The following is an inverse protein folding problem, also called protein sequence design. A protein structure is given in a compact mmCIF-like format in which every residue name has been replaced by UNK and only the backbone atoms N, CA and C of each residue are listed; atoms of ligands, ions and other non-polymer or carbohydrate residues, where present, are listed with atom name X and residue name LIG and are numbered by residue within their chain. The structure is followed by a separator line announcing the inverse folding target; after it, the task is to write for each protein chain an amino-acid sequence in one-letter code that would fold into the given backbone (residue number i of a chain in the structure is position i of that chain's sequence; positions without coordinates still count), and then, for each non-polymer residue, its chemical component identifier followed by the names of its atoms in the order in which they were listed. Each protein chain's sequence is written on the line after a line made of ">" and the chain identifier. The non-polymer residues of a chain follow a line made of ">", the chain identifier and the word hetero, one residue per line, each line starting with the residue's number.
data_IF_185559194099
#
_entry.id   IF_185559194099
#
_cell.length_a   1.000
_cell.length_b   1.000
_cell.length_c   1.000
_cell.angle_alpha   90.00
_cell.angle_beta   90.00
_cell.angle_gamma   90.00
#
_symmetry.space_group_name_H-M   'P 1'
#
loop_
_entity.id
_entity.type
_entity.pdbx_description
1 polymer ?
#
# COMPACT_ATOMS: atom_id res chain seq x y z
N UNK A 1 19.86 -4.94 -27.26
CA UNK A 1 18.43 -5.89 -27.35
C UNK A 1 17.78 -6.23 -28.32
N UNK A 2 17.47 -5.44 -29.23
CA UNK A 2 17.42 -6.48 -30.51
C UNK A 2 17.69 -7.10 -31.35
N UNK A 3 18.91 -7.34 -31.33
CA UNK A 3 19.64 -8.64 -31.77
C UNK A 3 19.69 -9.82 -30.81
N UNK A 4 19.32 -9.72 -29.37
CA UNK A 4 18.78 -10.57 -28.54
C UNK A 4 17.10 -11.09 -28.77
N UNK A 5 16.56 -9.84 -29.01
CA UNK A 5 15.10 -10.34 -29.46
C UNK A 5 14.97 -11.10 -30.07
N UNK A 6 15.85 -10.90 -31.78
CA UNK A 6 15.57 -11.46 -32.98
C UNK A 6 16.13 -12.95 -32.68
N UNK A 7 17.19 -13.51 -32.26
CA UNK A 7 17.58 -14.97 -31.76
C UNK A 7 16.57 -15.65 -30.29
N UNK A 8 16.77 -15.11 -29.66
CA UNK A 8 15.10 -15.85 -28.54
C UNK A 8 14.11 -15.68 -28.90
N UNK A 9 13.78 -14.99 -29.62
CA UNK A 9 12.23 -14.74 -29.81
C UNK A 9 11.66 -14.75 -31.36
N UNK A 10 12.09 -13.93 -32.15
CA UNK A 10 12.04 -14.51 -33.27
C UNK A 10 12.83 -15.83 -34.04
N UNK A 11 13.83 -16.40 -33.45
CA UNK A 11 14.23 -17.36 -33.83
C UNK A 11 14.91 -17.55 -35.00
N UNK A 12 15.93 -16.19 -35.21
CA UNK A 12 16.79 -15.43 -36.65
C UNK A 12 17.85 -16.72 -35.96
N UNK A 13 18.51 -17.31 -37.27
CA UNK A 13 19.58 -17.86 -37.73
C UNK A 13 20.93 -16.42 -36.89
N UNK A 14 21.75 -17.42 -35.78
CA UNK A 14 22.81 -16.22 -35.18
C UNK A 14 23.60 -15.89 -36.55
N UNK A 15 24.01 -16.46 -37.71
CA UNK A 15 24.89 -15.98 -38.71
C UNK A 15 24.19 -14.98 -39.61
N UNK A 16 22.35 -14.54 -39.40
CA UNK A 16 22.41 -13.67 -39.96
C UNK A 16 21.82 -12.48 -39.06
N UNK A 17 21.50 -12.62 -37.91
CA UNK A 17 21.45 -11.45 -36.97
C UNK A 17 23.34 -10.61 -36.94
N UNK A 18 23.87 -11.85 -36.72
CA UNK A 18 25.25 -11.23 -36.44
C UNK A 18 26.20 -10.08 -37.46
N UNK A 19 25.96 -10.28 -38.62
CA UNK A 19 26.46 -9.35 -39.61
C UNK A 19 25.69 -8.01 -39.54
N UNK A 20 24.52 -8.23 -39.36
CA UNK A 20 23.89 -7.20 -39.19
C UNK A 20 23.96 -6.02 -37.63
N UNK A 21 24.38 -7.27 -37.00
CA UNK A 21 24.73 -6.54 -35.67
C UNK A 21 26.12 -5.62 -35.73
N UNK A 22 27.13 -6.21 -36.08
CA UNK A 22 28.67 -5.80 -36.06
C UNK A 22 27.96 -4.79 -37.41
N UNK A 23 27.40 -4.43 -38.71
CA UNK A 23 27.28 -3.08 -39.17
C UNK A 23 27.00 -1.63 -37.99
N UNK A 24 25.74 -2.44 -37.14
CA UNK A 24 25.18 -1.21 -36.43
C UNK A 24 25.78 -1.19 -35.16
N UNK A 25 27.12 -1.82 -34.59
CA UNK A 25 27.92 -1.61 -33.55
C UNK A 25 29.38 -0.75 -34.11
N UNK A 26 29.61 -1.14 -35.33
CA UNK A 26 30.85 -0.69 -35.70
C UNK A 26 29.98 0.94 -36.15
N UNK A 27 28.99 1.20 -36.87
CA UNK A 27 28.12 2.75 -37.09
C UNK A 27 28.31 3.48 -35.47
N UNK A 28 27.52 2.68 -34.60
CA UNK A 28 27.72 3.36 -33.37
C UNK A 28 28.95 3.61 -32.39
N UNK A 29 29.67 2.87 -32.56
CA UNK A 29 31.37 2.54 -32.61
C UNK A 29 32.03 3.97 -33.02
N UNK A 30 31.58 4.34 -34.33
CA UNK A 30 32.25 5.13 -34.55
C UNK A 30 31.35 7.02 -34.17
N UNK A 31 30.07 7.25 -34.32
CA UNK A 31 29.40 7.96 -33.39
C UNK A 31 30.46 8.00 -32.14
N UNK A 32 30.42 7.10 -31.24
CA UNK A 32 30.49 7.06 -29.90
C UNK A 32 32.49 7.86 -29.77
N UNK A 33 33.37 7.13 -30.72
CA UNK A 33 34.20 7.52 -30.73
C UNK A 33 34.17 9.11 -31.36
N UNK A 34 33.71 9.57 -31.78
CA UNK A 34 33.31 11.52 -32.59
C UNK A 34 32.98 11.89 -31.35
N UNK A 35 32.30 11.15 -30.71
CA UNK A 35 31.80 12.26 -29.21
C UNK A 35 32.95 12.07 -28.21
N UNK A 36 33.42 10.80 -27.73
CA UNK A 36 34.56 11.25 -26.86
C UNK A 36 35.68 11.79 -27.02
N UNK A 37 35.73 11.87 -28.31
CA UNK A 37 37.16 12.98 -28.77
C UNK A 37 36.51 14.85 -27.99
N UNK A 38 34.97 14.75 -28.02
CA UNK A 38 34.96 16.18 -27.86
C UNK A 38 34.80 16.25 -26.52
N UNK A 39 35.16 15.32 -25.59
CA UNK A 39 35.13 15.13 -24.20
C UNK A 39 36.28 16.21 -23.61
N UNK A 40 37.65 16.61 -23.85
CA UNK A 40 38.64 17.21 -23.66
C UNK A 40 38.58 18.31 -23.74
N UNK A 41 37.31 19.27 -24.66
CA UNK A 41 36.93 20.37 -25.11
C UNK A 41 35.88 20.79 -24.39
N UNK A 42 35.21 20.30 -23.32
CA UNK A 42 34.17 21.01 -22.97
C UNK A 42 32.65 19.57 -22.49
N UNK A 43 32.47 18.54 -23.09
CA UNK A 43 31.90 17.82 -23.19
C UNK A 43 31.96 16.75 -21.46
N UNK A 44 33.00 17.26 -20.78
CA UNK A 44 33.62 16.58 -19.65
C UNK A 44 32.23 17.19 -18.36
N UNK A 45 31.61 18.42 -18.79
CA UNK A 45 30.84 18.45 -17.75
C UNK A 45 29.37 17.80 -17.80
N UNK A 46 28.90 17.10 -19.34
CA UNK A 46 27.93 16.79 -19.22
C UNK A 46 27.93 15.99 -18.72
N UNK A 47 29.02 14.79 -19.24
CA UNK A 47 29.34 13.42 -18.39
C UNK A 47 29.88 13.53 -17.00
N UNK A 48 30.15 14.78 -15.99
CA UNK A 48 30.09 14.34 -14.70
C UNK A 48 28.90 14.64 -14.06
N UNK A 49 27.89 15.19 -14.80
CA UNK A 49 26.46 15.34 -14.42
C UNK A 49 25.58 14.12 -14.62
N UNK A 50 25.68 13.47 -16.38
CA UNK A 50 25.13 11.94 -16.44
C UNK A 50 25.93 10.97 -15.04
N UNK A 51 26.85 11.17 -14.77
CA UNK A 51 27.37 10.47 -13.47
C UNK A 51 26.91 10.81 -12.43
N UNK A 52 26.61 11.68 -11.88
CA UNK A 52 25.79 12.21 -10.61
C UNK A 52 24.48 11.82 -10.59
N UNK A 53 23.79 11.88 -11.94
CA UNK A 53 22.19 11.51 -11.66
C UNK A 53 22.17 10.08 -12.00
N UNK A 54 23.08 9.33 -12.74
CA UNK A 54 23.19 7.74 -12.67
C UNK A 54 23.52 7.27 -11.21
N UNK A 55 24.43 7.58 -10.72
CA UNK A 55 24.33 7.56 -8.47
C UNK A 55 23.36 7.92 -8.22
N UNK A 56 22.92 8.99 -8.49
CA UNK A 56 21.63 9.43 -7.20
C UNK A 56 20.52 8.47 -7.90
N UNK A 57 19.98 8.11 -8.87
CA UNK A 57 19.23 7.26 -9.52
C UNK A 57 19.56 5.63 -8.78
N UNK A 58 20.68 5.17 -8.79
CA UNK A 58 20.91 3.99 -8.21
C UNK A 58 20.73 3.79 -6.95
N UNK A 59 21.48 4.77 -6.49
CA UNK A 59 20.98 5.62 -4.63
C UNK A 59 19.88 5.28 -4.26
N UNK A 60 18.62 6.29 -5.31
CA UNK A 60 17.42 5.92 -4.72
C UNK A 60 16.72 4.41 -5.55
N UNK A 61 16.99 4.26 -5.91
CA UNK A 61 16.37 2.43 -6.38
C UNK A 61 17.03 1.68 -4.91
N UNK A 62 18.36 1.74 -5.17
CA UNK A 62 18.58 0.68 -3.52
C UNK A 62 18.06 0.98 -2.41
N UNK A 63 17.65 2.28 -2.44
CA UNK A 63 17.20 2.42 -0.98
C UNK A 63 15.52 2.01 -1.36
N UNK A 64 15.19 2.20 -2.23
CA UNK A 64 13.55 1.96 -2.02
C UNK A 64 13.51 0.05 -1.81
N UNK A 65 14.46 -0.43 -3.01
CA UNK A 65 14.55 -1.71 -2.58
C UNK A 65 14.38 -2.14 -1.15
N UNK A 66 15.14 -1.60 -0.68
CA UNK A 66 15.64 -1.69 0.99
C UNK A 66 14.35 -1.30 1.56
N UNK A 67 13.34 -0.11 1.51
CA UNK A 67 12.60 -0.32 2.16
C UNK A 67 11.10 -1.29 1.88
N UNK A 68 11.24 -1.58 0.45
CA UNK A 68 10.22 -2.35 -0.14
C UNK A 68 10.39 -3.74 1.25
N UNK A 69 11.56 -4.33 0.72
CA UNK A 69 11.83 -5.55 1.16
C UNK A 69 11.53 -4.93 2.89
N UNK A 70 11.63 -4.36 3.49
CA UNK A 70 11.79 -4.03 5.25
C UNK A 70 9.67 -4.14 5.19
N UNK A 71 9.37 -3.25 4.01
CA UNK A 71 7.65 -3.19 4.37
C UNK A 71 7.38 -4.59 4.21
N UNK A 72 7.62 -5.74 3.33
CA UNK A 72 6.77 -6.99 2.95
C UNK A 72 7.27 -7.85 3.97
N UNK A 73 8.15 -7.59 4.71
CA UNK A 73 8.63 -8.54 6.16
C UNK A 73 7.35 -8.27 7.11
N UNK A 74 6.95 -7.13 7.12
CA UNK A 74 5.89 -7.12 8.28
C UNK A 74 4.26 -6.64 7.86
N UNK A 75 3.98 -7.91 6.34
CA UNK A 75 2.99 -8.15 5.75
C UNK A 75 2.51 -9.21 6.44
N UNK A 76 1.79 -9.15 8.15
CA UNK A 76 1.05 -10.37 8.53
C UNK A 76 -0.47 -10.40 8.11
N UNK A 77 -0.72 -11.63 8.20
CA UNK A 77 -1.94 -11.84 8.04
C UNK A 77 -2.87 -11.69 9.03
N UNK A 78 -4.01 -10.91 9.25
CA UNK A 78 -5.27 -10.58 9.87
C UNK A 78 -4.78 -12.09 11.34
N UNK A 79 -5.43 -13.19 10.39
CA UNK A 79 -5.77 -14.19 11.31
C UNK A 79 -4.13 -14.58 11.84
N UNK A 80 -2.90 -13.84 12.10
CA UNK A 80 -2.22 -13.84 13.51
C UNK A 80 -1.80 -13.01 14.11
N UNK A 81 -2.56 -11.76 13.37
CA UNK A 81 -2.56 -10.81 14.68
C UNK A 81 -3.75 -10.42 15.68
N UNK A 82 -4.81 -11.05 15.21
CA UNK A 82 -6.02 -10.27 15.92
C UNK A 82 -6.84 -12.20 16.02
N UNK A 83 -7.60 -12.54 16.91
CA UNK A 83 -8.83 -13.64 17.11
C UNK A 83 -9.75 -13.05 17.60
N UNK A 84 -10.90 -13.60 17.67
CA UNK A 84 -12.04 -13.33 18.31
C UNK A 84 -12.35 -14.56 19.49
N UNK A 85 -12.33 -13.51 20.66
CA UNK A 85 -12.45 -14.53 22.13
C UNK A 85 -14.03 -13.93 22.30
N UNK A 86 -15.07 -14.66 22.85
CA UNK A 86 -16.52 -14.86 23.14
C UNK A 86 -16.76 -13.27 22.09
N UNK A 87 -16.82 -13.51 21.00
CA UNK A 87 -17.21 -12.21 19.87
C UNK A 87 -16.61 -10.93 20.34
N UNK A 88 -15.83 -10.90 20.77
CA UNK A 88 -15.11 -9.71 20.81
C UNK A 88 -13.29 -9.79 20.36
N UNK A 89 -12.72 -8.33 19.91
CA UNK A 89 -11.63 -8.51 19.14
C UNK A 89 -10.38 -9.00 20.37
N UNK A 90 -9.60 -9.62 20.18
CA UNK A 90 -8.29 -9.58 20.83
C UNK A 90 -7.28 -9.90 20.07
N UNK A 91 -6.10 -8.94 20.84
CA UNK A 91 -5.01 -9.87 19.94
C UNK A 91 -4.21 -10.78 20.48
N UNK A 92 -3.41 -11.39 19.41
CA UNK A 92 -2.93 -12.93 19.89
C UNK A 92 -2.28 -12.75 20.33
N UNK A 93 -1.60 -13.69 21.34
CA UNK A 93 -0.47 -14.02 22.26
C UNK A 93 1.09 -12.89 21.55
N UNK A 94 1.63 -13.45 20.70
CA UNK A 94 2.61 -12.65 20.10
C UNK A 94 2.40 -11.10 19.84
N UNK A 95 1.08 -10.60 20.08
CA UNK A 95 0.97 -9.29 19.75
C UNK A 95 0.41 -8.36 21.10
N UNK A 96 0.79 -9.13 22.59
CA UNK A 96 0.11 -8.52 23.77
C UNK A 96 -0.83 -8.83 24.08
N UNK A 97 -1.51 -10.22 23.63
CA UNK A 97 -2.72 -10.74 24.12
C UNK A 97 -4.02 -10.04 25.51
N UNK A 98 -4.14 -8.89 24.88
CA UNK A 98 -5.19 -7.53 25.17
C UNK A 98 -6.40 -8.18 24.35
N UNK A 99 -7.99 -7.95 25.37
CA UNK A 99 -8.64 -7.72 24.54
C UNK A 99 -9.15 -6.30 24.37
N UNK A 100 -9.66 -6.17 23.41
CA UNK A 100 -9.57 -4.68 22.84
C UNK A 100 -10.84 -3.91 23.07
N UNK A 101 -10.88 -3.15 23.89
CA UNK A 101 -12.05 -2.15 23.80
C UNK A 101 -12.61 -0.98 22.74
N UNK A 102 -13.85 -1.52 22.41
CA UNK A 102 -14.71 -0.82 21.32
C UNK A 102 -14.66 1.00 22.05
N UNK A 103 -14.15 1.90 20.89
CA UNK A 103 -14.37 3.08 21.23
C UNK A 103 -15.45 3.42 20.08
N UNK A 104 -16.64 4.59 20.46
CA UNK A 104 -17.72 4.80 19.80
C UNK A 104 -17.07 5.38 18.16
N UNK A 105 -17.25 5.07 17.32
CA UNK A 105 -17.16 5.98 15.66
C UNK A 105 -17.04 4.82 14.96
N UNK A 106 -16.18 5.89 13.48
CA UNK A 106 -16.12 5.29 12.65
C UNK A 106 -14.66 5.30 12.01
N UNK A 107 -13.81 4.23 12.08
CA UNK A 107 -12.40 4.49 12.17
C UNK A 107 -11.91 4.16 10.47
N UNK A 108 -11.48 4.75 10.03
CA UNK A 108 -10.97 4.59 8.39
C UNK A 108 -9.47 4.54 8.33
N UNK A 109 -8.56 3.33 8.18
CA UNK A 109 -7.65 2.98 8.03
C UNK A 109 -6.81 2.91 7.06
N UNK A 110 -5.89 3.88 6.36
CA UNK A 110 -5.03 3.77 5.61
C UNK A 110 -4.16 2.96 4.84
N UNK A 111 -4.39 2.22 4.09
CA UNK A 111 -3.84 1.25 4.14
C UNK A 111 -2.85 1.64 2.61
N UNK A 112 -1.47 0.94 2.71
CA UNK A 112 -0.64 1.13 1.74
C UNK A 112 -0.31 0.12 0.47
N UNK A 113 -0.62 -1.50 1.66
CA UNK A 113 -0.34 -2.73 0.55
C UNK A 113 -1.74 -3.03 -0.53
N UNK A 114 -3.02 -2.78 0.52
CA UNK A 114 -4.10 -3.24 -0.55
C UNK A 114 -4.41 -4.48 -0.81
N UNK A 115 -3.60 -5.51 -0.23
CA UNK A 115 -3.92 -6.79 -0.03
C UNK A 115 -4.98 -7.18 0.84
N UNK A 116 -5.77 -8.23 -0.01
CA UNK A 116 -6.86 -9.12 1.13
C UNK A 116 -6.72 -9.56 2.20
N UNK A 117 -5.76 -10.80 2.45
CA UNK A 117 -5.24 -10.98 3.51
C UNK A 117 -4.49 -10.67 4.47
N UNK A 118 -3.96 -9.12 4.39
CA UNK A 118 -3.15 -8.73 5.41
C UNK A 118 -3.31 -7.33 6.10
N UNK A 119 -3.33 -7.51 7.34
CA UNK A 119 -3.85 -6.79 8.07
C UNK A 119 -2.76 -5.31 7.62
N UNK A 120 -3.63 -4.33 7.58
CA UNK A 120 -2.35 -2.60 7.28
C UNK A 120 -1.43 -2.64 8.93
N UNK A 121 -0.90 -2.74 8.37
CA UNK A 121 0.56 -1.92 9.77
C UNK A 121 -0.35 -1.03 10.86
N UNK A 122 -1.05 0.10 10.40
CA UNK A 122 -1.33 1.29 10.83
C UNK A 122 -2.28 0.90 11.66
N UNK A 123 -3.49 -0.42 11.78
CA UNK A 123 -4.28 -1.02 12.52
C UNK A 123 -3.70 -1.40 13.39
N UNK A 124 -2.62 -2.80 13.32
CA UNK A 124 -2.16 -3.27 13.89
C UNK A 124 -1.43 -2.31 15.13
N UNK A 125 -0.61 -1.26 15.12
CA UNK A 125 0.18 -0.40 15.63
C UNK A 125 -0.77 0.15 16.52
N UNK A 126 -2.31 0.89 15.83
CA UNK A 126 -3.38 1.18 16.68
C UNK A 126 -3.67 0.59 17.79
N UNK A 127 -3.71 -0.92 17.20
CA UNK A 127 -4.45 -1.95 18.23
C UNK A 127 -3.55 -2.17 19.72
N UNK A 128 -2.37 -2.04 19.51
CA UNK A 128 -1.28 -2.44 20.48
C UNK A 128 -0.55 -0.93 20.94
N UNK A 129 -1.10 -0.08 20.87
CA UNK A 129 -0.67 1.28 21.51
C UNK A 129 -1.88 1.94 22.61
N UNK A 130 -2.98 1.65 21.71
CA UNK A 130 -4.25 2.30 22.07
C UNK A 130 -5.36 1.37 23.30
N UNK A 131 -5.06 -0.15 22.43
CA UNK A 131 -5.40 -1.51 23.42
C UNK A 131 -6.96 -1.16 22.94
N UNK A 132 -7.71 -0.48 22.33
CA UNK A 132 -8.83 -0.21 21.49
C UNK A 132 -9.11 0.30 20.24
N UNK A 133 -10.47 -0.28 19.36
CA UNK A 133 -11.00 -0.02 18.02
C UNK A 133 -12.07 0.61 17.92
N UNK A 134 -12.20 1.27 17.49
CA UNK A 134 -13.83 1.73 16.65
C UNK A 134 -14.80 1.03 16.28
N UNK A 135 -15.77 1.37 16.86
CA UNK A 135 -17.02 0.00 16.84
C UNK A 135 -17.19 0.06 15.11
N UNK A 136 -16.88 0.67 14.11
CA UNK A 136 -16.96 -0.05 12.74
C UNK A 136 -15.25 0.50 12.33
N UNK A 137 -14.58 -0.34 11.66
CA UNK A 137 -13.61 -0.25 11.27
C UNK A 137 -13.19 -0.60 9.66
N UNK A 138 -13.04 0.20 8.79
CA UNK A 138 -12.81 0.38 7.75
C UNK A 138 -11.29 0.00 7.48
N UNK A 139 -10.53 -0.37 5.93
CA UNK A 139 -9.26 -0.36 5.66
C UNK A 139 -9.38 0.10 3.99
N UNK A 140 -9.22 1.28 3.83
CA UNK A 140 -9.17 1.97 3.00
C UNK A 140 -7.64 1.90 2.03
N UNK A 141 -7.69 1.33 1.09
CA UNK A 141 -6.85 1.34 0.22
C UNK A 141 -7.26 1.82 -1.33
N UNK A 142 -6.25 2.86 -1.87
CA UNK A 142 -5.98 3.37 -2.65
C UNK A 142 -4.89 2.80 -3.60
N UNK A 143 -5.73 2.17 -5.04
CA UNK A 143 -4.89 1.68 -6.37
C UNK A 143 -4.51 2.15 -7.43
N UNK A 144 -3.84 3.07 -7.55
CA UNK A 144 -3.63 3.93 -8.61
C UNK A 144 -3.16 3.02 -10.41
N UNK A 145 -3.52 2.81 -11.01
CA UNK A 145 -4.21 2.05 -12.37
C UNK A 145 -3.35 2.81 -13.53
N UNK A 146 -2.97 2.51 -14.48
CA UNK A 146 -2.01 3.26 -15.29
C UNK A 146 -3.02 3.67 -16.70
N UNK A 147 -4.39 3.99 -16.59
CA UNK A 147 -5.53 4.39 -17.19
C UNK A 147 -5.67 5.78 -17.04
N UNK A 148 -6.61 6.33 -17.88
CA UNK A 148 -6.77 7.69 -17.76
C UNK A 148 -7.97 7.79 -16.81
N UNK A 149 -8.81 6.84 -17.05
CA UNK A 149 -9.71 6.67 -16.01
C UNK A 149 -10.51 5.38 -15.93
N UNK A 150 -11.55 5.04 -14.59
CA UNK A 150 -11.62 4.13 -14.29
C UNK A 150 -13.22 3.83 -14.30
N UNK A 151 -13.71 3.07 -15.14
CA UNK A 151 -15.09 2.71 -15.11
C UNK A 151 -15.70 3.24 -13.56
N UNK A 152 -17.22 3.45 -13.69
CA UNK A 152 -17.69 3.54 -12.01
C UNK A 152 -18.34 1.88 -11.40
N UNK A 153 -18.20 1.31 -12.08
CA UNK A 153 -18.46 -0.12 -12.07
C UNK A 153 -17.30 -1.14 -11.72
N UNK A 154 -16.29 -0.29 -11.96
CA UNK A 154 -14.64 -1.04 -11.46
C UNK A 154 -13.84 0.07 -10.11
N UNK A 155 -14.29 0.92 -10.00
CA UNK A 155 -13.30 1.50 -9.31
C UNK A 155 -13.84 1.46 -8.08
N UNK A 156 -15.04 1.09 -7.51
CA UNK A 156 -14.72 0.46 -5.62
C UNK A 156 -15.01 -1.15 -5.42
N UNK A 157 -14.19 -2.20 -4.53
CA UNK A 157 -14.55 -3.07 -4.36
C UNK A 157 -14.69 -2.93 -2.96
N UNK A 158 -15.02 -3.77 -2.08
CA UNK A 158 -15.32 -3.82 -1.03
C UNK A 158 -15.47 -5.62 -0.57
N UNK A 159 -15.45 -5.76 0.50
CA UNK A 159 -14.90 -6.93 1.36
C UNK A 159 -15.01 -7.07 2.71
N UNK A 160 -15.56 -8.28 3.05
CA UNK A 160 -15.49 -8.31 5.03
C UNK A 160 -13.98 -8.69 5.10
N UNK A 161 -13.49 -8.60 6.11
CA UNK A 161 -11.90 -9.10 6.94
C UNK A 161 -12.00 -10.16 7.53
N UNK A 162 -11.17 -10.95 7.51
CA UNK A 162 -11.42 -12.40 8.10
C UNK A 162 -10.86 -13.22 8.73
N UNK A 163 -10.87 -13.31 9.97
CA UNK A 163 -9.48 -13.83 11.03
C UNK A 163 -10.26 -15.40 11.51
N UNK A 164 -9.15 -15.86 12.14
CA UNK A 164 -9.18 -17.27 13.07
C UNK A 164 -10.07 -17.26 13.87
N UNK A 165 -10.93 -17.78 14.20
CA UNK A 165 -11.18 -18.67 15.55
C UNK A 165 -10.43 -18.91 16.73
N UNK A 166 -10.05 -18.65 17.87
CA UNK A 166 -9.26 -19.18 18.58
C UNK A 166 -9.19 -20.31 19.26
N UNK A 167 -10.74 -21.11 18.86
CA UNK A 167 -10.79 -22.39 19.81
C UNK A 167 -10.88 -23.38 18.73
N UNK A 168 -11.53 -23.38 17.70
CA UNK A 168 -11.74 -24.18 15.96
C UNK A 168 -11.07 -24.04 15.04
N UNK A 169 -9.96 -22.79 14.95
CA UNK A 169 -9.21 -22.62 13.75
C UNK A 169 -10.00 -22.18 12.52
N UNK A 170 -11.72 -22.00 12.38
CA UNK A 170 -12.30 -21.73 11.34
C UNK A 170 -12.46 -20.14 10.62
N UNK A 171 -12.45 -19.89 9.55
CA UNK A 171 -12.27 -18.57 9.32
C UNK A 171 -13.82 -17.98 9.65
N UNK A 172 -13.85 -16.80 10.19
CA UNK A 172 -14.77 -15.91 10.37
C UNK A 172 -14.32 -14.72 10.12
N UNK A 173 -15.59 -14.25 10.09
CA UNK A 173 -15.82 -12.65 9.70
C UNK A 173 -15.77 -11.45 10.88
N UNK A 174 -14.92 -10.44 10.81
CA UNK A 174 -14.73 -9.80 11.99
C UNK A 174 -15.92 -8.93 11.96
N UNK A 175 -16.34 -9.11 13.05
CA UNK A 175 -17.93 -7.87 12.61
C UNK A 175 -17.55 -6.64 12.70
N UNK A 176 -17.96 -5.50 11.99
CA UNK A 176 -18.13 -4.10 11.71
C UNK A 176 -16.67 -4.11 11.09
N UNK A 177 -15.91 -5.04 10.67
CA UNK A 177 -14.64 -4.76 9.92
C UNK A 177 -14.69 -5.04 8.69
N UNK A 178 -14.37 -3.51 7.79
CA UNK A 178 -14.31 -3.52 5.94
C UNK A 178 -13.44 -3.63 5.39
N UNK A 179 -13.10 -4.05 3.93
CA UNK A 179 -12.03 -3.43 3.50
C UNK A 179 -12.22 -2.62 2.28
N UNK A 180 -11.99 -1.76 1.42
CA UNK A 180 -12.56 -0.76 0.47
C UNK A 180 -11.23 -0.37 -0.23
N UNK A 181 -10.88 -0.88 -1.43
CA UNK A 181 -10.45 -0.91 -2.44
C UNK A 181 -10.58 0.39 -3.25
N UNK A 182 -10.22 1.39 -3.32
CA UNK A 182 -10.94 2.23 -4.14
C UNK A 182 -9.56 2.45 -5.42
N UNK A 183 -10.00 2.21 -6.89
CA UNK A 183 -9.03 2.08 -7.92
C UNK A 183 -9.31 3.16 -8.83
N UNK A 184 -8.34 4.10 -9.18
CA UNK A 184 -8.44 5.44 -9.99
C UNK A 184 -7.42 5.78 -11.21
N UNK A 185 -7.90 6.08 -12.08
CA UNK A 185 -6.97 6.70 -13.51
C UNK A 185 -5.69 7.67 -12.80
N UNK A 186 -5.08 8.12 -13.22
CA UNK A 186 -4.18 9.22 -13.40
C UNK A 186 -5.17 10.68 -13.66
N UNK A 187 -6.05 10.58 -14.50
CA UNK A 187 -7.21 11.42 -14.80
C UNK A 187 -8.21 11.85 -13.67
N UNK A 188 -8.18 10.72 -12.64
CA UNK A 188 -9.62 10.98 -11.87
C UNK A 188 -9.35 11.73 -10.66
N UNK A 189 -10.13 12.26 -10.50
CA UNK A 189 -9.94 13.17 -8.70
C UNK A 189 -10.33 12.09 -7.48
N UNK A 190 -9.43 11.92 -6.77
CA UNK A 190 -9.02 10.34 -5.96
C UNK A 190 -10.09 11.00 -4.94
N UNK A 191 -10.10 11.85 -4.29
CA UNK A 191 -10.94 11.96 -2.63
C UNK A 191 -11.64 12.97 -2.90
N UNK A 192 -12.71 12.55 -2.91
CA UNK A 192 -14.08 13.82 -2.47
C UNK A 192 -13.56 14.07 -1.14
N UNK A 193 -14.05 15.55 -0.61
CA UNK A 193 -13.97 16.27 0.59
C UNK A 193 -14.75 15.38 1.25
N UNK A 194 -16.19 14.70 1.31
CA UNK A 194 -16.66 13.91 2.36
C UNK A 194 -16.41 12.05 2.03
N UNK A 195 -15.21 11.66 1.92
CA UNK A 195 -14.45 10.70 2.43
C UNK A 195 -15.78 9.85 2.95
N UNK A 196 -15.63 10.06 4.35
CA UNK A 196 -16.42 9.46 5.28
C UNK A 196 -18.05 9.50 4.68
N UNK A 197 -18.75 9.56 4.18
CA UNK A 197 -20.10 9.68 2.96
C UNK A 197 -20.05 8.76 2.46
N UNK A 198 -18.78 9.22 1.43
CA UNK A 198 -18.98 8.01 0.33
C UNK A 198 -18.44 6.21 0.91
N UNK A 199 -17.57 6.43 2.41
CA UNK A 199 -17.78 5.29 2.42
C UNK A 199 -18.83 4.69 3.20
N UNK A 200 -19.27 5.36 3.96
CA UNK A 200 -20.83 4.89 4.48
C UNK A 200 -21.56 4.69 3.29
N UNK A 201 -22.24 5.11 2.41
CA UNK A 201 -22.80 4.89 1.28
C UNK A 201 -22.11 3.61 0.81
N UNK A 202 -21.36 3.51 0.45
CA UNK A 202 -20.77 1.97 -0.42
C UNK A 202 -20.80 0.88 0.73
N UNK A 203 -21.05 0.79 1.71
CA UNK A 203 -20.61 0.23 2.86
C UNK A 203 -22.18 -0.66 2.89
N UNK A 204 -23.33 0.73 3.07
CA UNK A 204 -24.68 0.18 2.52
C UNK A 204 -25.09 -0.40 2.00
N UNK A 205 -24.45 0.21 0.27
CA UNK A 205 -24.72 -0.70 -1.10
C UNK A 205 -24.45 -2.08 -0.76
N UNK A 206 -22.95 -2.62 -0.22
CA UNK A 206 -22.12 -3.73 -0.12
C UNK A 206 -23.00 -4.82 1.16
N UNK A 207 -23.98 -4.19 2.07
CA UNK A 207 -24.67 -4.99 3.03
C UNK A 207 -25.95 -5.21 2.34
N UNK A 208 -26.50 -4.43 1.56
CA UNK A 208 -28.03 -4.58 1.32
C UNK A 208 -27.81 -5.60 -0.09
N UNK A 209 -26.69 -5.86 -1.02
CA UNK A 209 -26.39 -6.50 -2.20
C UNK A 209 -26.08 -7.78 -1.80
N UNK A 210 -25.31 -8.11 -0.55
CA UNK A 210 -24.64 -8.87 0.02
C UNK A 210 -25.98 -9.97 1.00
N UNK A 211 -27.25 -9.67 0.53
CA UNK A 211 -28.52 -10.27 0.88
C UNK A 211 -28.95 -11.30 -0.37
N UNK A 212 -28.99 -12.70 0.51
CA UNK A 212 -29.31 -14.07 -0.83
C UNK A 212 -30.41 -13.85 -1.37
N UNK A 213 -30.45 -14.17 -2.47
CA UNK A 213 -31.88 -14.32 -3.08
C UNK A 213 -32.27 -15.67 -2.77
N UNK A 214 -32.31 -15.79 -1.75
CA UNK A 214 -33.10 -17.33 -0.93
C UNK A 214 -33.98 -17.19 -0.45
N UNK A 215 -35.14 -17.15 -0.44
CA UNK A 215 -36.56 -17.17 0.31
C UNK A 215 -36.61 -17.87 1.53
N UNK A 216 -35.83 -17.68 2.56
CA UNK A 216 -36.21 -18.63 3.94
C UNK A 216 -35.30 -17.22 4.65
N UNK A 217 -36.48 -16.53 5.83
CA UNK A 217 -36.00 -16.13 7.10
C UNK A 217 -35.46 -16.64 7.81
N UNK A 218 -34.18 -16.80 7.89
CA UNK A 218 -33.05 -17.38 8.96
C UNK A 218 -32.43 -16.05 9.62
N UNK A 219 -31.43 -16.35 10.58
CA UNK A 219 -30.94 -15.65 11.63
C UNK A 219 -29.90 -14.76 11.17
N UNK A 220 -29.82 -14.92 9.76
CA UNK A 220 -28.73 -13.93 9.16
C UNK A 220 -29.50 -12.41 8.45
N UNK A 221 -30.72 -12.22 9.02
CA UNK A 221 -31.45 -10.77 8.68
C UNK A 221 -31.05 -9.90 9.75
N UNK A 222 -31.09 -11.00 10.72
CA UNK A 222 -31.37 -9.65 12.16
C UNK A 222 -29.53 -8.90 12.44
N UNK A 223 -28.47 -9.90 12.09
CA UNK A 223 -26.93 -9.66 12.17
C UNK A 223 -26.89 -8.36 11.51
N UNK A 224 -27.40 -8.36 10.16
CA UNK A 224 -27.27 -7.41 9.12
C UNK A 224 -27.89 -6.14 9.21
N UNK A 225 -29.29 -6.00 10.03
CA UNK A 225 -29.76 -4.66 10.41
C UNK A 225 -29.18 -4.29 11.18
N UNK A 226 -28.11 -4.95 12.53
CA UNK A 226 -27.45 -4.68 13.67
C UNK A 226 -26.25 -4.19 13.25
N UNK A 227 -25.96 -4.52 11.72
CA UNK A 227 -24.35 -4.30 11.22
C UNK A 227 -24.81 -2.77 11.08
N UNK A 228 -25.96 -2.83 9.77
CA UNK A 228 -26.42 -1.56 8.97
C UNK A 228 -27.18 -0.41 10.78
N UNK A 229 -27.18 -0.88 11.48
CA UNK A 229 -27.66 0.35 12.85
C UNK A 229 -26.15 0.94 13.48
N UNK A 230 -25.07 -0.30 13.48
CA UNK A 230 -24.07 0.02 14.02
C UNK A 230 -22.94 0.76 13.32
N UNK A 231 -23.17 0.97 11.89
CA UNK A 231 -22.56 1.61 11.24
C UNK A 231 -23.09 2.99 10.93
N UNK A 232 -24.39 3.13 11.48
CA UNK A 232 -25.18 4.28 10.99
C UNK A 232 -24.77 5.51 12.68
N UNK A 233 -24.97 4.49 13.67
CA UNK A 233 -24.58 5.22 14.94
C UNK A 233 -23.18 5.30 14.71
N UNK A 234 -22.32 4.52 14.60
CA UNK A 234 -20.99 5.33 14.70
C UNK A 234 -20.88 6.15 13.41
N UNK A 235 -21.18 6.22 12.40
CA UNK A 235 -20.93 7.25 11.69
C UNK A 235 -21.53 8.72 12.19
N UNK A 236 -23.02 8.53 13.02
CA UNK A 236 -22.97 9.41 13.91
C UNK A 236 -22.50 10.02 14.82
N UNK A 237 -21.79 9.30 15.79
CA UNK A 237 -20.97 9.50 16.70
C UNK A 237 -19.70 10.60 16.26
N UNK A 238 -18.64 9.51 15.37
CA UNK A 238 -17.50 10.40 15.03
C UNK A 238 -17.17 9.82 13.69
N UNK A 239 -16.28 10.36 12.86
CA UNK A 239 -15.29 9.73 11.78
C UNK A 239 -13.75 10.14 12.08
N UNK A 240 -13.03 9.37 12.21
CA UNK A 240 -11.54 9.40 12.58
C UNK A 240 -10.72 8.58 10.96
N UNK A 241 -9.82 9.63 10.47
CA UNK A 241 -9.34 9.17 9.80
C UNK A 241 -8.01 8.62 10.32
N UNK A 242 -7.34 7.70 10.12
CA UNK A 242 -5.91 7.04 11.21
C UNK A 242 -4.90 6.96 9.58
N UNK A 243 -3.81 7.44 10.00
CA UNK A 243 -3.02 7.40 8.66
C UNK A 243 -1.29 7.02 9.08
N UNK A 244 -0.81 5.99 8.98
CA UNK A 244 0.24 5.67 9.41
C UNK A 244 1.45 6.33 9.18
N UNK A 245 2.27 7.04 10.11
CA UNK A 245 3.57 7.82 10.23
C UNK A 245 4.32 6.34 9.71
N UNK A 246 5.25 6.11 9.27
CA UNK A 246 6.40 5.60 9.17
C UNK A 246 7.56 6.03 9.27
N UNK A 247 8.41 5.86 10.24
CA UNK A 247 10.14 6.35 10.04
C UNK A 247 10.92 5.11 10.00
N UNK A 248 11.29 5.59 8.63
CA UNK A 248 13.01 4.58 8.82
C UNK A 248 13.96 4.93 9.74
N UNK A 249 14.44 3.73 10.19
CA UNK A 249 15.69 4.10 11.06
C UNK A 249 16.51 3.34 10.87
N UNK A 250 17.73 2.92 10.43
CA UNK A 250 18.83 2.62 9.74
C UNK A 250 19.38 1.12 11.38
N UNK A 251 19.23 -0.20 10.33
CA UNK A 251 18.86 -0.77 11.51
C UNK A 251 20.38 -0.87 12.02
N UNK A 252 20.47 -1.26 13.93
CA UNK A 252 22.22 -1.24 14.25
C UNK A 252 22.60 -2.25 13.69
N UNK A 253 24.21 -2.26 13.56
CA UNK A 253 24.95 -3.26 13.33
C UNK A 253 25.18 -3.09 11.40
N UNK A 254 24.64 -2.23 10.97
CA UNK A 254 24.97 -2.11 9.71
C UNK A 254 26.06 -1.56 8.52
N UNK A 255 27.25 -2.38 8.03
CA UNK A 255 28.22 -1.72 7.75
C UNK A 255 28.14 -0.14 7.77
N UNK A 256 29.40 0.87 7.84
CA UNK A 256 29.65 1.86 7.25
C UNK A 256 29.00 2.66 6.12
N UNK A 257 30.11 1.70 5.16
CA UNK A 257 29.62 2.33 3.58
C UNK A 257 28.11 2.26 3.53
N UNK A 258 27.42 0.91 3.94
CA UNK A 258 25.78 1.17 3.84
C UNK A 258 24.98 1.99 4.40
N UNK A 259 25.79 2.34 5.53
CA UNK A 259 24.99 3.18 6.67
C UNK A 259 25.33 4.90 5.80
N UNK A 260 25.99 4.93 5.36
CA UNK A 260 26.27 6.43 4.95
C UNK A 260 25.37 6.36 3.52
N UNK A 261 25.16 5.48 2.42
CA UNK A 261 24.45 5.44 1.30
C UNK A 261 22.74 5.28 1.98
N UNK A 262 22.61 4.51 2.61
CA UNK A 262 20.75 4.63 3.83
C UNK A 262 20.89 6.23 3.97
N UNK A 263 21.84 7.25 4.62
CA UNK A 263 21.58 8.03 5.08
C UNK A 263 21.18 8.98 4.39
N UNK A 264 22.18 8.93 2.91
CA UNK A 264 21.56 10.34 1.82
C UNK A 264 20.42 9.51 1.55
N UNK A 265 19.74 8.37 1.15
CA UNK A 265 18.54 8.26 0.76
C UNK A 265 17.74 8.53 1.81
N UNK A 266 18.14 8.35 2.86
CA UNK A 266 16.63 9.22 3.81
C UNK A 266 16.37 10.34 4.18
N UNK A 267 17.68 10.86 3.75
CA UNK A 267 17.60 12.86 3.67
C UNK A 267 17.03 13.22 2.36
N UNK A 268 17.23 12.41 1.13
CA UNK A 268 16.66 12.50 -0.10
C UNK A 268 14.75 12.40 0.28
N UNK A 269 14.48 11.28 0.49
CA UNK A 269 13.66 10.95 0.51
C UNK A 269 12.66 12.27 1.49
N UNK A 270 12.93 12.79 2.51
CA UNK A 270 12.52 13.38 3.62
C UNK A 270 12.36 14.70 3.22
N UNK A 271 13.31 15.62 2.06
CA UNK A 271 12.86 16.09 1.60
C UNK A 271 12.22 16.22 0.53
N UNK A 272 11.92 15.52 -0.38
CA UNK A 272 10.67 14.96 -1.43
C UNK A 272 9.60 14.25 -1.53
N UNK A 273 9.19 14.39 -0.17
CA UNK A 273 7.80 13.35 0.25
C UNK A 273 6.98 13.88 1.38
N UNK A 274 6.10 14.92 0.68
CA UNK A 274 4.80 15.04 2.09
C UNK A 274 3.68 14.55 0.68
N UNK A 275 3.49 13.36 0.95
CA UNK A 275 1.96 12.56 0.33
C UNK A 275 1.23 12.67 1.21
N UNK A 276 0.98 13.26 2.23
CA UNK A 276 -0.22 13.17 3.60
C UNK A 276 -0.88 14.59 2.98
N UNK A 277 -0.34 15.65 2.88
CA UNK A 277 -0.78 16.94 2.36
C UNK A 277 -1.68 16.75 1.21
N UNK A 278 -1.42 16.12 0.60
CA UNK A 278 -2.68 16.15 -0.52
C UNK A 278 -3.56 14.93 -0.11
N UNK A 279 -3.93 14.63 0.36
CA UNK A 279 -5.04 14.38 1.26
C UNK A 279 -6.11 15.26 1.56
N UNK A 280 -7.10 16.03 0.58
CA UNK A 280 -7.91 16.87 0.77
C UNK A 280 -8.68 16.58 2.12
N UNK A 281 -8.71 16.31 3.32
CA UNK A 281 -9.44 15.44 4.16
C UNK A 281 -9.78 16.57 5.35
N UNK A 282 -10.35 16.74 5.70
CA UNK A 282 -10.16 17.57 7.23
C UNK A 282 -9.28 17.33 8.09
N UNK A 283 -8.70 18.13 8.69
CA UNK A 283 -7.52 17.68 9.19
C UNK A 283 -7.61 17.55 10.55
N UNK A 284 -8.78 18.24 10.78
CA UNK A 284 -9.38 17.71 12.64
C UNK A 284 -9.29 16.58 12.47
N UNK A 285 -10.02 15.75 11.80
CA UNK A 285 -10.41 15.11 12.40
C UNK A 285 -9.54 13.48 11.52
N UNK A 286 -8.16 13.43 11.23
CA UNK A 286 -6.87 13.00 10.60
C UNK A 286 -5.95 12.84 12.52
N UNK A 287 -5.70 11.15 12.88
CA UNK A 287 -4.95 10.85 13.62
C UNK A 287 -3.75 10.42 12.94
N UNK A 288 -2.63 11.01 13.05
CA UNK A 288 -1.47 9.83 12.54
C UNK A 288 -0.61 9.02 13.68
N UNK A 289 -0.17 7.95 13.62
CA UNK A 289 -0.14 7.03 14.29
C UNK A 289 1.11 6.72 13.63
N UNK A 290 2.38 6.77 14.70
CA UNK A 290 3.88 7.02 14.02
C UNK A 290 4.33 5.04 14.61
N UNK A 291 5.17 5.38 13.50
CA UNK A 291 5.64 3.90 13.91
C UNK A 291 7.33 4.01 13.36
N UNK A 292 7.94 2.97 13.71
CA UNK A 292 9.64 2.54 13.35
C UNK A 292 9.72 1.90 12.84
N UNK A 293 10.54 1.94 11.85
CA UNK A 293 10.54 0.49 10.98
C UNK A 293 12.18 0.52 10.74
N UNK A 294 13.12 -1.00 10.74
CA UNK A 294 14.65 -0.81 10.73
C UNK A 294 15.00 -1.22 9.07
N UNK A 295 16.02 -0.71 8.43
CA UNK A 295 16.32 -1.09 7.35
C UNK A 295 17.67 -0.89 6.94
#
# INVERSE_FOLDING_TARGET
>A
MVAVVAVIVWRFPIYLVFPVFIVFALWDGMFLSAALSKVPHGAWVTLMIAVALTLLFVLWRYGKERQWKAETSDNVPLSQTTTLKQGQLALQSNFGNSTIVPINGLGIFFDKAGLSSTTPPVFLHFLQKFGAAPDVSVFFHLRALNLPTVPPNERYTIGRCFTHGAEDGSKHAIPNTFRLIVRHGYTDEVITPDLGILVLDLIREFLDNESPKSSTPSSSDNSKAVESDALQRAFKSQVIYIVGKEHLRIAPGTNIVKRLVLMLFLYLRDVTSNKVQHLNVQADRVVEVGFVKDI
#
